data_IF_181412352776
#
_entry.id   IF_181412352776
#
_cell.length_a   1.000
_cell.length_b   1.000
_cell.length_c   1.000
_cell.angle_alpha   90.00
_cell.angle_beta   90.00
_cell.angle_gamma   90.00
#
_symmetry.space_group_name_H-M   'P 1'
#
loop_
_entity.id
_entity.type
_entity.pdbx_description
1 polymer ?
#
# COMPACT_ATOMS: atom_id res chain seq x y z
N UNK A 1 -32.94 82.36 3.64
CA UNK A 1 -33.54 80.67 3.10
C UNK A 1 -32.44 79.47 2.83
N UNK A 2 -31.68 79.25 3.68
CA UNK A 2 -30.63 78.19 3.71
C UNK A 2 -31.60 76.40 3.28
N UNK A 3 -31.28 75.55 1.95
CA UNK A 3 -32.05 74.20 2.03
C UNK A 3 -30.49 73.39 2.41
N UNK A 4 -30.57 73.07 3.69
CA UNK A 4 -29.52 72.30 3.99
C UNK A 4 -29.83 70.95 2.79
N UNK A 5 -28.96 70.36 2.31
CA UNK A 5 -28.97 69.48 1.37
C UNK A 5 -28.42 67.93 2.07
N UNK A 6 -29.27 66.84 2.64
CA UNK A 6 -28.26 65.86 3.09
C UNK A 6 -28.21 64.51 2.77
N UNK A 7 -26.88 64.47 2.41
CA UNK A 7 -26.27 63.37 1.45
C UNK A 7 -26.62 62.26 2.55
N UNK A 8 -27.33 61.25 2.33
CA UNK A 8 -27.00 60.05 2.92
C UNK A 8 -25.87 58.82 2.60
N UNK A 9 -24.45 58.81 2.70
CA UNK A 9 -23.46 57.95 2.34
C UNK A 9 -23.97 56.80 3.11
N UNK A 10 -24.83 55.51 1.73
CA UNK A 10 -25.10 54.04 1.98
C UNK A 10 -23.72 53.34 2.03
N UNK A 11 -23.45 52.69 2.91
CA UNK A 11 -22.02 52.10 3.60
C UNK A 11 -22.32 50.27 2.59
N UNK A 12 -22.31 49.76 1.62
CA UNK A 12 -22.26 48.66 1.50
C UNK A 12 -21.06 48.26 2.17
N UNK A 13 -21.80 46.87 2.44
CA UNK A 13 -20.65 45.87 3.62
C UNK A 13 -20.85 44.65 2.80
N UNK A 14 -19.70 44.40 1.78
CA UNK A 14 -19.68 43.11 0.95
C UNK A 14 -19.24 42.25 2.33
N UNK A 15 -19.80 41.30 2.62
CA UNK A 15 -19.67 40.18 3.06
C UNK A 15 -19.39 39.03 2.04
N UNK A 16 -18.15 38.89 2.16
CA UNK A 16 -17.90 37.71 1.19
C UNK A 16 -17.02 36.56 1.56
N UNK A 17 -18.81 35.81 1.66
CA UNK A 17 -18.84 34.40 1.93
C UNK A 17 -17.24 33.91 1.21
N UNK A 18 -16.16 34.11 2.13
CA UNK A 18 -15.34 32.65 1.88
C UNK A 18 -15.97 30.88 1.53
N UNK A 19 -16.28 30.36 0.75
CA UNK A 19 -16.59 29.03 0.30
C UNK A 19 -14.87 29.18 0.63
N UNK A 20 -14.37 28.27 1.71
CA UNK A 20 -13.29 27.22 1.50
C UNK A 20 -14.13 26.13 0.84
N UNK A 21 -12.89 25.87 -0.35
CA UNK A 21 -13.59 24.37 -1.50
C UNK A 21 -12.70 23.62 -0.18
N UNK A 22 -13.49 22.76 0.16
CA UNK A 22 -13.41 21.37 1.04
C UNK A 22 -12.74 20.54 -0.76
N UNK A 23 -11.33 20.43 -0.46
CA UNK A 23 -11.00 19.67 -1.55
C UNK A 23 -11.16 18.09 -1.60
N UNK A 24 -12.10 17.70 -2.24
CA UNK A 24 -12.92 16.49 -2.82
C UNK A 24 -11.26 15.98 -3.49
N UNK A 25 -11.12 14.57 -2.19
CA UNK A 25 -9.38 13.83 -2.60
C UNK A 25 -10.47 13.09 -3.51
N UNK A 26 -9.94 13.53 -4.87
CA UNK A 26 -10.53 11.78 -5.43
C UNK A 26 -10.28 10.51 -4.71
N UNK A 27 -10.29 9.10 -5.20
CA UNK A 27 -10.69 7.86 -4.72
C UNK A 27 -9.96 6.88 -6.15
N UNK A 28 -9.35 6.32 -5.42
CA UNK A 28 -8.97 4.67 -6.45
C UNK A 28 -9.45 3.87 -5.78
N UNK A 29 -10.67 2.84 -6.00
CA UNK A 29 -10.85 1.46 -5.49
C UNK A 29 -10.57 0.82 -6.18
N UNK A 30 -10.27 -0.37 -5.11
CA UNK A 30 -10.17 -1.49 -5.91
C UNK A 30 -10.87 -2.90 -5.28
N UNK A 31 -12.08 -3.32 -5.85
CA UNK A 31 -12.92 -3.84 -5.39
C UNK A 31 -12.59 -5.76 -5.90
N UNK A 32 -11.67 -5.41 -6.84
CA UNK A 32 -11.67 -6.92 -7.25
C UNK A 32 -10.29 -7.77 -6.54
N UNK A 33 -10.03 -7.16 -5.75
CA UNK A 33 -8.58 -7.07 -4.97
C UNK A 33 -9.27 -8.41 -3.51
N UNK A 34 -8.96 -9.54 -3.81
CA UNK A 34 -9.71 -10.42 -2.21
C UNK A 34 -9.24 -9.92 -1.13
N UNK A 35 -9.39 -9.79 -0.04
CA UNK A 35 -8.97 -9.53 1.61
C UNK A 35 -8.71 -10.88 2.12
N UNK A 36 -9.16 -12.35 1.98
CA UNK A 36 -8.82 -13.43 1.55
C UNK A 36 -8.84 -14.32 0.16
N UNK A 37 -7.47 -15.20 0.74
CA UNK A 37 -6.45 -15.69 -0.38
C UNK A 37 -7.57 -16.99 -0.39
N UNK A 38 -8.05 -17.72 -1.01
CA UNK A 38 -8.79 -18.30 -1.40
C UNK A 38 -7.86 -20.04 -1.29
N UNK A 39 -8.12 -20.98 -2.27
CA UNK A 39 -7.42 -22.52 -2.14
C UNK A 39 -8.23 -22.89 -4.08
N UNK A 40 -6.37 -22.83 -4.14
CA UNK A 40 -6.26 -23.50 -5.66
C UNK A 40 -6.16 -24.60 -6.05
N UNK A 41 -6.83 -25.32 -7.01
CA UNK A 41 -5.76 -26.93 -7.72
C UNK A 41 -4.97 -26.55 -8.72
N UNK A 42 -3.84 -27.14 -8.37
CA UNK A 42 -2.30 -26.95 -9.28
C UNK A 42 -2.25 -27.48 -10.41
N UNK A 43 -2.26 -26.73 -11.53
CA UNK A 43 -1.87 -27.05 -12.96
C UNK A 43 -0.12 -27.60 -13.01
N UNK A 44 0.48 -28.00 -13.69
CA UNK A 44 1.61 -28.86 -14.21
C UNK A 44 2.28 -27.38 -14.58
N UNK A 45 1.89 -26.10 -15.08
CA UNK A 45 2.67 -25.01 -15.13
C UNK A 45 3.17 -24.14 -13.89
N UNK A 46 2.29 -24.55 -13.07
CA UNK A 46 2.34 -24.03 -11.76
C UNK A 46 3.66 -24.45 -10.81
N UNK A 47 4.26 -23.24 -9.84
CA UNK A 47 5.34 -23.39 -8.65
C UNK A 47 4.15 -23.70 -7.69
N UNK A 48 4.95 -24.47 -6.62
CA UNK A 48 4.44 -24.57 -5.32
C UNK A 48 5.53 -24.20 -4.51
N UNK A 49 5.11 -23.20 -3.74
CA UNK A 49 5.93 -22.21 -3.10
C UNK A 49 5.91 -22.54 -1.52
N UNK A 50 6.72 -22.89 -0.80
CA UNK A 50 6.69 -22.72 0.92
C UNK A 50 7.15 -21.44 1.01
N UNK A 51 6.26 -21.05 2.22
CA UNK A 51 6.54 -19.66 2.72
C UNK A 51 6.44 -19.24 4.27
N UNK A 52 7.48 -18.54 4.96
CA UNK A 52 7.42 -18.71 6.08
C UNK A 52 7.55 -17.17 6.79
N UNK A 53 7.79 -16.37 5.83
CA UNK A 53 7.56 -14.97 6.54
C UNK A 53 6.30 -13.68 6.90
N UNK A 54 6.35 -13.41 8.31
CA UNK A 54 4.97 -12.56 8.89
C UNK A 54 4.92 -10.94 7.94
N UNK A 55 5.61 -10.74 6.61
CA UNK A 55 5.84 -10.10 6.51
C UNK A 55 4.00 -9.01 5.20
N UNK A 56 3.75 -10.59 4.78
CA UNK A 56 1.72 -10.39 4.62
C UNK A 56 0.86 -10.75 5.27
N UNK A 57 1.40 -10.76 6.88
CA UNK A 57 0.36 -11.61 7.32
C UNK A 57 -0.40 -10.51 8.14
N UNK A 58 -1.77 -10.51 8.22
CA UNK A 58 -2.59 -9.32 8.44
C UNK A 58 -3.89 -9.92 9.28
N UNK A 59 -3.22 -10.37 10.32
CA UNK A 59 -3.90 -11.30 11.29
C UNK A 59 -3.98 -12.88 11.05
N UNK A 60 -4.06 -13.00 10.40
CA UNK A 60 -4.93 -14.50 10.26
C UNK A 60 -3.93 -16.13 9.74
N UNK A 61 -2.47 -15.44 9.90
CA UNK A 61 -0.96 -15.86 9.22
C UNK A 61 -1.15 -15.96 7.64
N UNK A 62 -1.56 -14.98 6.98
CA UNK A 62 -1.79 -15.00 5.93
C UNK A 62 -0.71 -15.43 5.11
N UNK A 63 -0.57 -15.74 4.07
CA UNK A 63 0.64 -16.57 3.01
C UNK A 63 1.55 -17.17 4.35
N UNK A 64 1.64 -17.84 5.07
CA UNK A 64 2.23 -18.45 5.73
C UNK A 64 1.66 -20.10 6.09
N UNK A 65 2.90 -20.75 4.81
CA UNK A 65 2.59 -22.56 4.37
C UNK A 65 2.36 -23.17 5.41
N UNK A 66 3.44 -22.95 6.80
CA UNK A 66 3.17 -24.06 7.95
C UNK A 66 1.76 -23.65 8.61
N UNK A 67 0.95 -22.60 8.54
CA UNK A 67 -0.45 -22.55 8.99
C UNK A 67 -1.36 -23.12 7.97
N UNK A 68 -1.10 -22.65 6.55
CA UNK A 68 -2.37 -23.49 5.32
C UNK A 68 -1.05 -24.18 5.03
N UNK A 69 -1.34 -24.32 3.47
CA UNK A 69 -0.76 -25.17 2.46
C UNK A 69 -0.12 -24.61 1.73
N UNK A 70 1.09 -24.95 0.72
CA UNK A 70 2.13 -24.36 -0.16
C UNK A 70 1.09 -23.54 -0.83
N UNK A 71 1.75 -22.32 -1.56
CA UNK A 71 1.23 -21.40 -1.95
C UNK A 71 1.55 -22.04 -4.00
N UNK A 72 0.19 -21.61 -4.40
CA UNK A 72 0.30 -21.76 -6.05
C UNK A 72 0.78 -20.51 -6.62
N UNK A 73 1.79 -20.56 -7.33
CA UNK A 73 1.89 -19.49 -8.06
C UNK A 73 2.15 -19.59 -9.77
N UNK A 74 1.49 -19.08 -10.37
CA UNK A 74 1.29 -18.71 -12.02
C UNK A 74 2.77 -18.28 -12.22
N UNK A 75 3.70 -18.80 -12.80
CA UNK A 75 4.21 -17.96 -14.08
C UNK A 75 4.10 -16.49 -14.66
N UNK A 76 5.38 -15.89 -14.22
CA UNK A 76 5.26 -14.72 -14.73
C UNK A 76 4.76 -14.48 -15.97
N UNK A 77 3.77 -13.97 -16.55
CA UNK A 77 2.87 -14.21 -18.33
C UNK A 77 3.22 -12.41 -19.16
N UNK A 78 3.68 -11.29 -18.07
CA UNK A 78 3.48 -10.08 -18.81
C UNK A 78 2.26 -9.32 -18.14
N UNK A 79 1.78 -9.47 -17.40
CA UNK A 79 0.08 -9.49 -16.98
C UNK A 79 0.30 -9.30 -15.55
N UNK A 80 0.11 -7.60 -14.99
CA UNK A 80 0.01 -7.39 -13.85
C UNK A 80 -0.72 -6.65 -13.27
N UNK A 81 -2.10 -6.69 -12.35
CA UNK A 81 -2.73 -5.97 -11.72
C UNK A 81 -2.41 -5.23 -10.64
N UNK A 82 -3.01 -4.26 -10.07
CA UNK A 82 -3.08 -3.80 -8.77
C UNK A 82 -4.01 -4.75 -7.73
N UNK A 83 -2.74 -4.85 -6.61
CA UNK A 83 -3.56 -6.12 -5.52
C UNK A 83 -3.09 -7.29 -5.97
N UNK A 84 -2.25 -7.59 -7.05
CA UNK A 84 -1.64 -8.72 -6.83
C UNK A 84 -0.85 -9.23 -6.20
N UNK A 85 -0.51 -10.32 -5.56
CA UNK A 85 0.65 -10.77 -4.66
C UNK A 85 1.83 -11.68 -5.63
N UNK A 86 2.84 -11.08 -5.71
CA UNK A 86 3.82 -11.57 -6.76
C UNK A 86 4.91 -12.08 -5.70
N UNK A 87 5.63 -13.34 -6.57
CA UNK A 87 6.58 -14.24 -5.60
C UNK A 87 7.90 -13.47 -6.90
N UNK A 88 9.03 -12.71 -5.92
CA UNK A 88 10.05 -12.83 -6.92
C UNK A 88 11.36 -12.42 -5.92
N UNK A 89 12.15 -12.10 -6.94
CA UNK A 89 13.70 -12.54 -6.76
C UNK A 89 14.14 -10.40 -6.26
N UNK A 90 14.32 -10.60 -4.68
CA UNK A 90 15.72 -9.46 -4.43
C UNK A 90 16.55 -9.09 -5.46
N UNK A 91 16.34 -7.80 -5.68
CA UNK A 91 17.24 -6.91 -6.71
C UNK A 91 18.96 -7.42 -5.76
N UNK A 92 19.94 -7.53 -6.76
CA UNK A 92 21.12 -8.09 -6.66
C UNK A 92 22.03 -7.29 -5.61
N UNK A 93 21.61 -5.42 -6.29
CA UNK A 93 21.58 -4.47 -5.57
C UNK A 93 21.74 -4.41 -3.92
N UNK A 94 20.58 -5.21 -3.09
CA UNK A 94 20.03 -4.98 -2.10
C UNK A 94 20.62 -6.20 -1.56
N UNK A 95 20.89 -7.83 -1.70
CA UNK A 95 21.56 -8.67 -1.57
C UNK A 95 22.66 -8.16 -1.50
N UNK A 96 23.46 -7.98 -2.11
CA UNK A 96 24.89 -6.89 -1.53
C UNK A 96 24.84 -5.73 -0.59
N UNK A 97 24.41 -5.59 -0.32
CA UNK A 97 23.76 -4.13 1.24
C UNK A 97 24.01 -5.22 2.41
N UNK A 98 22.86 -6.40 2.30
CA UNK A 98 22.74 -7.00 3.16
C UNK A 98 22.75 -8.69 2.89
N UNK A 99 23.60 -9.31 3.20
CA UNK A 99 23.58 -10.20 2.89
C UNK A 99 22.64 -11.30 3.91
N UNK A 100 21.90 -11.08 5.22
CA UNK A 100 20.96 -11.10 5.48
C UNK A 100 19.43 -11.56 5.24
N UNK A 101 19.40 -10.56 3.74
CA UNK A 101 17.78 -10.59 3.03
C UNK A 101 18.04 -12.00 2.05
N UNK A 102 16.59 -13.12 2.35
CA UNK A 102 16.45 -13.96 1.39
C UNK A 102 16.42 -13.58 0.00
N UNK A 103 16.68 -14.40 -0.99
CA UNK A 103 16.57 -14.03 -2.65
C UNK A 103 15.20 -14.05 -2.48
N UNK A 104 14.39 -14.85 -2.04
CA UNK A 104 12.82 -14.71 -2.69
C UNK A 104 11.96 -13.94 -1.92
N UNK A 105 11.43 -13.00 -2.35
CA UNK A 105 9.98 -12.72 -1.54
C UNK A 105 8.57 -12.15 -2.06
N UNK A 106 7.86 -12.16 -1.18
CA UNK A 106 6.35 -11.87 -1.59
C UNK A 106 6.39 -10.61 -1.37
N UNK A 107 5.48 -9.55 -2.71
CA UNK A 107 5.10 -8.22 -2.41
C UNK A 107 3.86 -8.23 -2.83
N UNK A 108 2.87 -7.40 -2.74
CA UNK A 108 1.43 -6.48 -3.45
C UNK A 108 2.06 -5.52 -4.38
N UNK A 109 1.21 -5.80 -5.65
CA UNK A 109 1.57 -4.51 -6.72
C UNK A 109 0.83 -3.86 -6.13
N UNK A 110 1.65 -2.21 -5.74
CA UNK A 110 0.72 -0.69 -5.34
C UNK A 110 0.91 0.13 -6.78
N UNK A 111 1.66 -0.01 -7.64
CA UNK A 111 1.85 1.13 -8.26
C UNK A 111 2.10 -0.10 -9.75
N UNK A 112 1.72 0.62 -10.65
CA UNK A 112 1.40 -0.10 -12.08
C UNK A 112 2.61 0.85 -13.32
N UNK A 113 3.16 0.86 -13.96
CA UNK A 113 3.69 1.37 -14.85
C UNK A 113 3.33 2.57 -15.25
N UNK A 114 3.75 3.66 -15.49
CA UNK A 114 3.61 5.14 -15.98
C UNK A 114 2.72 5.76 -14.72
N UNK A 115 1.88 5.27 -13.37
CA UNK A 115 2.03 6.01 -12.31
C UNK A 115 2.54 6.53 -11.33
N UNK A 116 2.14 7.52 -10.54
CA UNK A 116 2.78 8.03 -9.71
C UNK A 116 2.64 7.41 -8.15
N UNK A 117 3.49 6.77 -7.14
CA UNK A 117 2.97 6.39 -5.93
C UNK A 117 3.34 7.40 -5.10
N UNK A 118 2.79 8.02 -3.92
CA UNK A 118 3.44 8.72 -2.94
C UNK A 118 2.63 7.94 -1.53
N UNK A 119 3.38 8.20 -0.31
CA UNK A 119 2.83 7.74 0.94
C UNK A 119 2.64 8.95 1.36
N UNK A 120 1.45 9.23 2.28
CA UNK A 120 1.49 10.49 3.24
C UNK A 120 1.57 9.57 4.64
N UNK A 121 1.57 10.07 5.68
CA UNK A 121 0.65 9.38 6.96
C UNK A 121 -0.24 8.44 6.85
N UNK A 122 0.83 7.40 6.26
CA UNK A 122 0.37 6.19 6.09
C UNK A 122 -0.65 5.53 5.39
N UNK A 123 -1.22 6.73 4.27
CA UNK A 123 -1.75 7.04 3.31
C UNK A 123 -1.50 6.22 1.90
N UNK A 124 -1.36 5.50 1.18
CA UNK A 124 -1.05 5.48 -0.34
C UNK A 124 -1.98 6.20 -1.00
N UNK A 125 -0.80 7.09 -2.07
CA UNK A 125 -1.80 7.68 -3.44
C UNK A 125 -1.44 7.31 -4.50
N UNK A 126 -1.95 7.29 -5.86
CA UNK A 126 -1.82 7.08 -6.91
C UNK A 126 -2.05 8.31 -7.98
N UNK A 127 -1.19 8.72 -8.41
CA UNK A 127 -1.75 10.18 -9.13
C UNK A 127 -2.46 11.41 -8.34
N UNK A 128 -1.99 11.15 -7.25
CA UNK A 128 -2.72 12.05 -6.11
C UNK A 128 -3.75 11.53 -5.95
N UNK A 129 -4.55 10.62 -6.31
CA UNK A 129 -5.83 10.33 -6.07
C UNK A 129 -5.42 9.14 -4.54
N UNK A 130 -6.18 8.94 -3.45
CA UNK A 130 -6.28 8.12 -2.26
C UNK A 130 -6.40 6.77 -2.75
N UNK A 131 -5.60 5.63 -2.71
CA UNK A 131 -6.03 4.08 -2.77
C UNK A 131 -7.05 4.06 -1.90
N UNK A 132 -8.03 3.73 -1.85
CA UNK A 132 -8.94 3.00 -0.72
C UNK A 132 -9.05 1.64 -1.09
N UNK A 133 -8.32 0.86 -0.57
CA UNK A 133 -8.29 -0.78 -0.58
C UNK A 133 -7.45 -1.17 0.35
N UNK A 134 -7.44 -1.88 1.20
CA UNK A 134 -7.19 -2.77 2.75
C UNK A 134 -5.95 -2.78 2.99
N UNK A 135 -4.71 -2.68 1.48
CA UNK A 135 -4.01 -2.66 1.32
C UNK A 135 -3.09 -0.97 1.11
N UNK A 136 -3.97 -0.13 1.16
CA UNK A 136 -3.85 1.12 0.81
C UNK A 136 -3.53 2.21 1.90
N UNK A 137 -3.30 1.27 2.72
CA UNK A 137 -3.07 2.08 4.44
C UNK A 137 -1.91 1.23 5.28
N UNK A 138 -1.43 1.67 6.08
CA UNK A 138 -0.15 1.51 7.00
C UNK A 138 -1.24 0.34 8.02
N UNK A 139 -0.94 -0.87 8.04
CA UNK A 139 -1.87 -1.58 9.19
C UNK A 139 -0.81 -2.37 10.09
N UNK A 140 -0.93 -3.27 10.79
CA UNK A 140 0.06 -3.66 11.76
C UNK A 140 -1.56 -5.18 11.99
N UNK A 141 -0.98 -5.89 11.61
CA UNK A 141 -1.63 -7.30 11.39
C UNK A 141 -2.83 -7.05 10.97
N UNK A 142 -3.31 -6.01 10.16
CA UNK A 142 -4.91 -6.24 9.47
C UNK A 142 -5.36 -4.49 10.00
N UNK A 143 -4.78 -4.51 11.29
CA UNK A 143 -5.58 -3.66 12.08
C UNK A 143 -4.57 -1.71 11.29
N UNK A 144 -5.47 -0.98 10.74
CA UNK A 144 -5.32 0.54 11.18
C UNK A 144 -5.30 0.90 12.28
N UNK A 145 -4.54 2.46 12.23
CA UNK A 145 -4.04 3.02 13.32
C UNK A 145 -5.00 2.76 14.68
N UNK A 146 -5.87 3.43 14.18
CA UNK A 146 -7.14 3.73 15.27
C UNK A 146 -7.42 2.44 16.24
N UNK A 147 -7.74 1.22 15.13
CA UNK A 147 -7.89 0.24 15.74
C UNK A 147 -7.04 -1.03 16.35
N UNK A 148 -5.69 -0.49 15.89
CA UNK A 148 -4.65 -1.23 16.98
C UNK A 148 -4.08 -0.09 18.28
N UNK A 149 -4.71 0.75 17.93
CA UNK A 149 -4.24 1.73 19.47
C UNK A 149 -5.45 1.42 20.58
N UNK A 150 -6.46 0.89 20.04
CA UNK A 150 -8.00 0.85 20.64
C UNK A 150 -8.14 -0.86 21.18
N UNK A 151 -7.31 -1.38 20.45
CA UNK A 151 -7.69 -2.77 20.57
C UNK A 151 -5.87 -3.59 21.37
N UNK A 152 -5.06 -2.71 21.00
CA UNK A 152 -3.56 -4.14 21.88
C UNK A 152 -3.22 -2.62 23.08
N UNK A 153 -2.50 -4.08 24.38
CA UNK A 153 -2.24 -3.94 25.14
C UNK A 153 -0.50 -3.00 25.35
N UNK A 154 -0.97 -1.62 25.70
CA UNK A 154 -0.14 -0.82 25.09
C UNK A 154 1.26 -0.53 26.51
N UNK A 155 1.19 -1.26 27.33
CA UNK A 155 2.15 -1.33 27.96
C UNK A 155 3.21 -2.56 27.69
N UNK A 156 3.48 -3.00 26.55
CA UNK A 156 4.71 -3.84 26.02
C UNK A 156 5.03 -3.32 24.92
N UNK A 157 4.10 -2.41 24.25
CA UNK A 157 4.60 -1.66 23.15
C UNK A 157 5.37 -0.15 23.52
N UNK A 158 6.11 -0.11 21.93
CA UNK A 158 6.62 1.40 21.90
C UNK A 158 5.90 2.04 21.28
N UNK A 159 5.03 2.59 21.62
CA UNK A 159 4.03 3.45 21.11
C UNK A 159 4.45 4.41 20.18
N UNK A 160 5.45 5.40 20.33
CA UNK A 160 6.24 6.15 19.58
C UNK A 160 6.70 5.83 18.26
N UNK A 161 7.20 4.76 18.48
CA UNK A 161 7.57 4.01 17.10
C UNK A 161 6.11 3.27 16.57
N UNK A 162 5.57 2.91 17.50
CA UNK A 162 4.04 2.16 16.23
C UNK A 162 3.54 3.76 16.07
N UNK A 163 3.31 4.97 16.57
CA UNK A 163 2.66 6.27 15.76
C UNK A 163 3.42 6.54 14.86
N UNK A 164 5.10 6.61 14.81
CA UNK A 164 6.02 6.65 13.91
C UNK A 164 5.71 6.16 12.59
N UNK A 165 5.30 4.39 12.65
CA UNK A 165 4.98 3.82 11.59
C UNK A 165 3.85 3.86 10.60
N UNK A 166 2.53 4.20 12.12
CA UNK A 166 1.27 4.62 11.01
C UNK A 166 1.37 5.88 10.58
N UNK A 167 2.50 6.63 10.84
CA UNK A 167 2.48 8.09 10.17
C UNK A 167 3.40 7.87 8.87
N UNK A 168 3.84 6.66 8.30
CA UNK A 168 5.15 6.63 7.34
C UNK A 168 4.81 7.62 6.37
N UNK A 169 5.89 8.07 5.48
CA UNK A 169 5.53 8.94 4.32
C UNK A 169 6.54 8.44 3.39
N UNK A 170 6.65 8.61 2.13
CA UNK A 170 7.17 8.54 1.05
C UNK A 170 7.35 9.93 0.28
N UNK A 171 8.37 10.22 -0.64
CA UNK A 171 8.19 11.24 -1.65
C UNK A 171 7.58 10.15 -3.06
N UNK A 172 6.98 11.21 -3.88
CA UNK A 172 6.73 10.56 -4.87
C UNK A 172 7.58 9.83 -5.73
N UNK A 173 7.45 8.87 -6.29
CA UNK A 173 7.72 8.05 -7.25
C UNK A 173 7.25 7.75 -8.71
N UNK A 174 7.45 7.99 -9.82
CA UNK A 174 6.95 7.50 -10.56
C UNK A 174 7.63 6.05 -10.88
N UNK A 175 6.35 5.57 -11.47
CA UNK A 175 6.27 3.68 -11.80
C UNK A 175 7.16 4.08 -13.53
N UNK A 176 8.02 3.19 -13.55
CA UNK A 176 8.81 3.25 -15.20
C UNK A 176 8.16 2.08 -15.89
N UNK A 177 8.45 2.24 -17.22
CA UNK A 177 7.75 1.15 -18.01
C UNK A 177 8.66 -0.22 -17.51
N UNK A 178 7.77 -1.47 -17.11
CA UNK A 178 8.59 -2.63 -17.33
C UNK A 178 9.06 -2.25 -15.92
N UNK A 179 8.41 -1.90 -14.71
CA UNK A 179 8.57 -1.95 -13.25
C UNK A 179 7.21 -1.79 -12.55
N UNK A 180 7.35 -2.23 -11.51
CA UNK A 180 6.16 -2.18 -10.45
C UNK A 180 6.58 -1.44 -9.33
N UNK A 181 5.55 -0.84 -7.74
CA UNK A 181 5.93 -0.11 -6.81
C UNK A 181 5.29 -1.68 -6.37
N UNK A 182 6.24 -2.35 -5.15
CA UNK A 182 5.62 -3.34 -4.57
C UNK A 182 5.45 -2.76 -3.08
N UNK A 183 4.55 -2.97 -2.24
CA UNK A 183 4.64 -3.06 -0.49
C UNK A 183 4.45 -4.49 -0.22
N UNK A 184 4.89 -4.50 0.93
CA UNK A 184 4.44 -6.20 2.03
C UNK A 184 3.18 -5.38 2.90
N UNK A 185 2.10 -6.40 3.25
CA UNK A 185 0.41 -6.15 3.71
C UNK A 185 1.14 -5.50 4.74
N UNK A 186 2.49 -5.54 5.79
CA UNK A 186 2.48 -5.23 6.83
C UNK A 186 3.71 -4.66 6.84
N UNK A 187 4.24 -3.39 6.74
CA UNK A 187 4.73 -2.52 6.10
C UNK A 187 6.60 -2.49 6.87
N UNK A 188 6.40 -2.97 7.82
CA UNK A 188 7.42 -2.74 8.61
C UNK A 188 7.99 -4.08 9.38
N UNK A 189 7.21 -5.22 8.94
CA UNK A 189 7.89 -6.33 8.68
C UNK A 189 8.98 -6.95 7.51
N UNK A 190 8.74 -6.46 6.59
CA UNK A 190 9.58 -6.63 4.94
C UNK A 190 10.35 -5.09 4.84
N UNK A 191 11.38 -6.31 3.66
CA UNK A 191 11.77 -4.74 2.30
C UNK A 191 11.10 -4.76 1.39
N UNK A 192 10.93 -3.86 0.98
CA UNK A 192 10.31 -3.20 -0.60
C UNK A 192 10.14 -2.26 -0.97
N UNK A 193 9.31 -1.82 -1.89
CA UNK A 193 9.59 -0.53 -2.52
C UNK A 193 9.74 0.62 -2.06
N UNK A 194 9.58 0.63 -0.66
CA UNK A 194 9.53 1.98 -0.02
C UNK A 194 11.04 2.10 0.34
N UNK A 195 11.92 0.79 0.27
CA UNK A 195 13.46 0.80 0.89
C UNK A 195 14.08 0.84 -0.30
N UNK A 196 13.70 -0.06 -2.10
CA UNK A 196 14.76 -0.51 -2.73
C UNK A 196 13.98 0.58 -3.84
N UNK A 197 13.16 1.59 -4.01
CA UNK A 197 12.19 2.03 -5.00
C UNK A 197 11.46 0.95 -6.56
N UNK A 198 11.97 0.83 -7.42
CA UNK A 198 11.05 0.22 -8.11
C UNK A 198 11.72 -1.47 -8.37
N UNK A 199 10.72 -2.23 -8.66
CA UNK A 199 10.86 -3.69 -8.89
C UNK A 199 10.46 -4.01 -10.41
N UNK A 200 11.95 -4.11 -11.47
CA UNK A 200 12.03 -4.52 -12.03
C UNK A 200 10.94 -5.61 -12.67
N UNK A 201 10.08 -5.48 -13.52
CA UNK A 201 9.67 -7.12 -14.05
C UNK A 201 10.44 -8.53 -13.97
N UNK A 202 11.29 -8.25 -14.82
CA UNK A 202 12.30 -9.55 -14.61
C UNK A 202 12.88 -10.15 -13.63
N UNK A 203 12.46 -9.28 -12.31
CA UNK A 203 12.45 -10.22 -11.05
C UNK A 203 11.33 -10.78 -10.85
N UNK A 204 10.69 -10.35 -11.39
CA UNK A 204 8.94 -11.66 -11.37
C UNK A 204 9.20 -12.74 -11.81
N UNK A 205 8.86 -13.99 -10.90
CA UNK A 205 8.93 -15.20 -11.44
C UNK A 205 7.41 -15.79 -11.14
N UNK A 206 6.51 -15.09 -10.34
CA UNK A 206 5.16 -15.23 -10.80
C UNK A 206 4.16 -14.59 -9.57
N UNK A 207 2.87 -14.72 -10.36
CA UNK A 207 1.50 -14.50 -9.21
C UNK A 207 1.23 -15.24 -8.45
N UNK A 208 0.93 -15.38 -7.54
CA UNK A 208 0.10 -16.12 -5.69
C UNK A 208 -1.59 -15.92 -6.47
N UNK A 209 -1.44 -17.66 -6.40
CA UNK A 209 -3.32 -17.68 -6.82
C UNK A 209 -4.16 -18.01 -6.15
N UNK A 210 -3.59 -18.90 -4.91
CA UNK A 210 -3.81 -18.87 -3.03
C UNK A 210 -2.84 -20.08 -2.64
N UNK A 211 -3.58 -20.97 -1.52
CA UNK A 211 -3.35 -22.12 -1.34
C UNK A 211 -3.46 -23.51 -1.63
N UNK A 212 -2.76 -24.19 -2.20
CA UNK A 212 -2.96 -25.28 -2.62
C UNK A 212 -3.71 -26.00 -2.06
N UNK A 213 -4.95 -26.29 -2.78
CA UNK A 213 -6.18 -27.19 -2.34
C UNK A 213 -6.02 -28.51 -1.96
#
# INVERSE_FOLDING_TARGET
>A
MIRLLTVLLSVFILVGCSQGSVATTNTITDENTSEVMGTVTPQESHLLVEWNSDAMDRGNHDFNTMTHSELVVEPYNGKLQRGDVIYYQMLDSELEKNENLSKMYLGRVVGLPNETVKIKGGQVYINDEKLDAFYGVATSLGLTKEEYFETVNLKNINKEEMEHYFNTSMEPIKVEENTVFVLVDMWWRGTDSKDFGLLPEENIQGKVLGYKK
#
